data_IF_942068592512
#
_entry.id   IF_942068592512
#
_cell.length_a   1.000
_cell.length_b   1.000
_cell.length_c   1.000
_cell.angle_alpha   90.00
_cell.angle_beta   90.00
_cell.angle_gamma   90.00
#
_symmetry.space_group_name_H-M   'P 1'
#
loop_
_entity.id
_entity.type
_entity.pdbx_description
1 polymer ?
#
# COMPACT_ATOMS: atom_id res chain seq x y z
N UNK A 1 9.73 12.40 16.41
CA UNK A 1 9.69 12.12 14.95
C UNK A 1 8.96 11.14 15.10
N UNK A 2 7.82 10.64 14.77
CA UNK A 2 6.55 9.85 14.59
C UNK A 2 7.39 8.67 13.92
N UNK A 3 7.53 7.16 14.35
CA UNK A 3 8.07 6.29 13.80
C UNK A 3 7.13 5.66 13.09
N UNK A 4 7.65 5.66 11.64
CA UNK A 4 6.80 5.41 10.21
C UNK A 4 5.91 4.00 10.53
N UNK A 5 4.82 4.16 10.86
CA UNK A 5 3.93 2.82 11.10
C UNK A 5 4.19 2.05 10.49
N UNK A 6 4.03 0.52 10.38
CA UNK A 6 3.88 -0.60 9.38
C UNK A 6 2.93 -1.27 9.17
N UNK A 7 1.84 -0.91 8.74
CA UNK A 7 0.93 -1.83 8.62
C UNK A 7 0.90 -2.95 7.77
N UNK A 8 0.24 -3.72 8.52
CA UNK A 8 -0.12 -5.30 8.04
C UNK A 8 -0.93 -5.40 6.26
N UNK A 9 -0.66 -5.85 5.93
CA UNK A 9 -1.55 -6.11 4.29
C UNK A 9 -3.01 -5.74 4.42
N UNK A 10 -3.41 -6.73 5.59
CA UNK A 10 -4.73 -6.94 5.61
C UNK A 10 -5.38 -5.18 6.12
N UNK A 11 -4.78 -4.26 7.09
CA UNK A 11 -5.28 -3.33 7.26
C UNK A 11 -5.04 -2.28 6.14
N UNK A 12 -4.18 -2.60 5.52
CA UNK A 12 -3.97 -1.70 3.98
C UNK A 12 -5.11 -1.69 3.03
N UNK A 13 -5.35 -2.96 3.12
CA UNK A 13 -7.07 -3.60 2.60
C UNK A 13 -8.16 -3.30 2.46
N UNK A 14 -8.09 -3.38 4.02
CA UNK A 14 -9.43 -2.45 4.77
C UNK A 14 -9.72 -1.16 4.34
N UNK A 15 -8.43 -0.23 4.77
CA UNK A 15 -8.60 1.08 4.37
C UNK A 15 -8.96 1.47 2.72
N UNK A 16 -8.08 1.29 2.15
CA UNK A 16 -8.23 1.06 0.83
C UNK A 16 -9.59 0.48 0.14
N UNK A 17 -10.52 0.22 1.16
CA UNK A 17 -11.35 -0.48 0.71
C UNK A 17 -11.68 -1.67 -0.48
N UNK A 18 -10.16 -2.41 -0.86
CA UNK A 18 -10.22 -3.02 -1.72
C UNK A 18 -9.87 -4.75 -1.50
N UNK A 19 -10.20 -5.63 -1.93
CA UNK A 19 -10.26 -6.72 -2.27
C UNK A 19 -8.53 -7.39 -2.72
N UNK A 20 -8.03 -8.47 -1.80
CA UNK A 20 -6.73 -8.72 -2.32
C UNK A 20 -6.19 -9.09 -3.55
N UNK A 21 -6.97 -9.57 -4.35
CA UNK A 21 -6.94 -9.80 -5.75
C UNK A 21 -6.92 -8.65 -6.50
N UNK A 22 -7.94 -7.92 -6.11
CA UNK A 22 -7.94 -6.56 -6.80
C UNK A 22 -6.19 -5.61 -6.66
N UNK A 23 -6.72 -5.70 -5.40
CA UNK A 23 -4.47 -5.12 -4.76
C UNK A 23 -3.40 -6.02 -5.72
N UNK A 24 -3.54 -7.30 -5.92
CA UNK A 24 -2.37 -7.47 -6.76
C UNK A 24 -2.27 -7.50 -8.07
N UNK A 25 -3.66 -7.61 -8.90
CA UNK A 25 -3.80 -7.01 -10.37
C UNK A 25 -3.08 -5.14 -10.38
N UNK A 26 -3.61 -4.56 -9.28
CA UNK A 26 -3.03 -3.13 -9.44
C UNK A 26 -1.35 -3.61 -9.28
N UNK A 27 -1.11 -3.87 -8.14
CA UNK A 27 0.48 -4.25 -7.61
C UNK A 27 1.32 -4.94 -9.23
N UNK A 28 0.69 -5.74 -10.12
CA UNK A 28 1.14 -6.19 -11.70
C UNK A 28 1.54 -5.26 -12.58
N UNK A 29 0.42 -3.89 -12.54
CA UNK A 29 0.57 -2.78 -13.28
C UNK A 29 1.53 -1.51 -12.97
N UNK A 30 2.45 -2.30 -11.73
CA UNK A 30 3.05 -1.20 -11.35
C UNK A 30 2.58 -0.02 -10.18
N UNK A 31 1.27 -0.65 -10.02
CA UNK A 31 0.28 0.56 -9.27
C UNK A 31 -0.07 0.54 -8.50
N UNK A 32 0.63 0.04 -7.28
CA UNK A 32 0.85 -0.05 -5.86
C UNK A 32 1.93 0.41 -5.02
N UNK A 33 1.32 0.42 -3.61
CA UNK A 33 2.38 0.97 -3.21
C UNK A 33 3.29 0.52 -2.27
N UNK A 34 4.65 0.43 -2.12
CA UNK A 34 5.79 -0.39 -1.76
C UNK A 34 5.34 -1.01 -0.82
N UNK A 35 5.90 -2.38 -0.85
CA UNK A 35 5.82 -3.56 0.03
C UNK A 35 6.56 -3.91 0.52
N UNK A 36 6.91 -4.35 1.73
CA UNK A 36 8.38 -4.51 2.71
C UNK A 36 7.96 -6.17 2.74
N UNK A 37 8.57 -7.12 2.40
CA UNK A 37 8.84 -8.56 2.88
C UNK A 37 9.62 -8.53 3.82
N UNK A 38 8.43 -9.16 5.04
CA UNK A 38 9.23 -9.44 5.83
C UNK A 38 10.58 -11.19 6.07
N UNK A 39 10.94 -11.70 6.80
CA UNK A 39 12.05 -12.98 6.74
C UNK A 39 10.72 -13.95 7.46
N UNK A 40 9.75 -13.77 7.89
CA UNK A 40 8.29 -14.60 8.56
C UNK A 40 7.85 -14.81 6.97
N UNK A 41 7.72 -13.95 5.81
CA UNK A 41 6.88 -14.67 4.62
C UNK A 41 5.76 -13.02 4.66
N UNK A 42 5.80 -12.43 5.54
CA UNK A 42 4.60 -11.49 5.74
C UNK A 42 4.79 -9.95 5.24
N UNK A 43 4.54 -9.64 4.77
CA UNK A 43 4.21 -8.19 3.88
C UNK A 43 3.44 -7.13 4.94
N UNK A 44 4.76 -6.46 5.03
CA UNK A 44 3.81 -4.58 5.29
C UNK A 44 4.53 -3.49 4.74
N UNK A 45 3.46 -2.45 4.60
CA UNK A 45 3.05 -0.98 3.99
C UNK A 45 3.32 -0.11 4.99
N UNK A 46 4.46 0.92 4.70
CA UNK A 46 4.05 1.84 5.57
C UNK A 46 3.42 3.12 5.43
N UNK A 47 3.10 3.52 6.04
CA UNK A 47 2.28 4.43 6.44
C UNK A 47 2.67 5.55 5.45
N UNK A 48 3.72 6.11 5.51
CA UNK A 48 4.41 7.48 4.15
C UNK A 48 4.00 6.91 3.16
N UNK A 49 4.67 5.59 2.34
CA UNK A 49 4.29 5.37 1.33
C UNK A 49 2.80 4.65 0.35
N UNK A 50 1.97 4.27 1.78
CA UNK A 50 0.25 4.37 1.34
C UNK A 50 -0.09 5.58 1.26
N UNK A 51 0.70 7.12 2.07
CA UNK A 51 0.14 8.06 1.76
C UNK A 51 0.98 8.82 0.60
N UNK A 52 1.87 8.60 0.03
CA UNK A 52 2.28 9.01 -1.58
C UNK A 52 1.73 8.47 -2.05
N UNK A 53 1.00 6.93 -1.98
CA UNK A 53 0.24 6.47 -3.20
C UNK A 53 -0.86 6.92 -3.30
N UNK A 54 -1.56 7.36 -2.15
CA UNK A 54 -3.07 8.25 -2.62
C UNK A 54 -2.53 9.60 -2.73
N UNK A 55 -1.80 10.37 -2.44
CA UNK A 55 -1.51 11.21 -3.69
C UNK A 55 -1.00 11.68 -4.74
N UNK A 56 -0.19 10.60 -5.06
CA UNK A 56 0.03 10.15 -7.04
C UNK A 56 -1.32 9.98 -7.23
N UNK A 57 -2.52 8.90 -7.04
CA UNK A 57 -3.48 9.00 -7.55
C UNK A 57 -4.57 10.52 -6.96
N UNK A 58 -4.53 11.03 -6.16
CA UNK A 58 -5.03 12.21 -6.25
C UNK A 58 -4.69 13.06 -6.94
N UNK A 59 -3.21 13.22 -7.42
CA UNK A 59 -2.85 13.91 -8.44
C UNK A 59 -3.83 14.03 -9.74
N UNK A 60 -5.04 14.67 -10.09
CA UNK A 60 -5.66 14.59 -11.40
C UNK A 60 -5.11 14.76 -12.76
N UNK A 61 -4.07 14.03 -13.32
CA UNK A 61 -3.56 14.35 -14.93
C UNK A 61 -5.15 15.09 -15.11
N UNK A 62 -4.81 16.11 -14.93
CA UNK A 62 -5.89 17.42 -15.74
C UNK A 62 -4.79 19.09 -15.56
#
# INVERSE_FOLDING_TARGET
MARDDKLKLPDVLKEIKMSRAAFYRMRARGKAPKLIKLPNGHLRVRRSDLDAWWRDLDSPAY
#
